data_IF_811672103722
#
_entry.id   IF_811672103722
#
_cell.length_a   1.000
_cell.length_b   1.000
_cell.length_c   1.000
_cell.angle_alpha   90.00
_cell.angle_beta   90.00
_cell.angle_gamma   90.00
#
_symmetry.space_group_name_H-M   'P 1'
#
loop_
_entity.id
_entity.type
_entity.pdbx_description
1 polymer ?
#
# COMPACT_ATOMS: atom_id res chain seq x y z
N UNK A 1 -11.98 -36.28 -67.45
CA UNK A 1 -13.31 -36.08 -68.55
C UNK A 1 -14.46 -35.54 -67.86
N UNK A 2 -15.28 -34.75 -68.08
CA UNK A 2 -16.67 -34.14 -67.42
C UNK A 2 -17.08 -34.69 -65.97
N UNK A 3 -17.60 -33.02 -65.25
CA UNK A 3 -18.61 -32.41 -66.02
C UNK A 3 -18.96 -31.21 -64.78
N UNK A 4 -18.40 -30.18 -64.71
CA UNK A 4 -19.21 -29.12 -65.11
C UNK A 4 -20.66 -29.01 -64.80
N UNK A 5 -21.19 -28.15 -63.79
CA UNK A 5 -22.17 -26.92 -64.17
C UNK A 5 -22.50 -26.37 -62.77
N UNK A 6 -22.18 -25.40 -63.24
CA UNK A 6 -23.59 -23.99 -62.99
C UNK A 6 -24.31 -24.25 -61.48
N UNK A 7 -24.44 -22.60 -61.55
CA UNK A 7 -24.26 -21.92 -61.44
C UNK A 7 -24.74 -20.70 -59.82
N UNK A 8 -24.34 -19.93 -59.68
CA UNK A 8 -25.49 -18.34 -58.96
C UNK A 8 -26.63 -18.28 -58.84
N UNK A 9 -26.39 -17.62 -57.76
CA UNK A 9 -27.65 -16.56 -57.28
C UNK A 9 -27.52 -16.28 -56.05
N UNK A 10 -26.83 -14.84 -55.52
CA UNK A 10 -27.11 -13.91 -54.39
C UNK A 10 -28.83 -13.85 -53.94
N UNK A 11 -28.60 -14.35 -52.44
CA UNK A 11 -29.07 -12.33 -51.82
C UNK A 11 -29.39 -13.16 -50.35
N UNK A 12 -29.06 -12.19 -49.36
CA UNK A 12 -28.90 -11.95 -48.11
C UNK A 12 -30.15 -11.82 -47.74
N UNK A 13 -30.46 -12.13 -46.52
CA UNK A 13 -31.18 -11.81 -45.18
C UNK A 13 -30.26 -12.32 -43.95
N UNK A 14 -28.90 -11.94 -43.33
CA UNK A 14 -29.51 -10.95 -42.16
C UNK A 14 -30.35 -11.34 -41.10
N UNK A 15 -30.44 -12.11 -40.06
CA UNK A 15 -31.26 -12.28 -39.37
C UNK A 15 -30.32 -11.92 -37.61
N UNK A 16 -29.92 -11.12 -37.27
CA UNK A 16 -28.84 -11.16 -36.28
C UNK A 16 -29.61 -11.92 -34.84
N UNK A 17 -28.89 -12.90 -34.22
CA UNK A 17 -29.28 -13.17 -32.95
C UNK A 17 -27.74 -12.83 -31.95
N UNK A 18 -28.07 -11.83 -31.03
CA UNK A 18 -27.01 -11.45 -30.53
C UNK A 18 -27.24 -11.89 -29.48
N UNK A 19 -26.76 -13.58 -28.71
CA UNK A 19 -26.70 -13.73 -27.20
C UNK A 19 -25.78 -12.98 -27.28
N UNK A 20 -25.54 -12.05 -26.55
CA UNK A 20 -24.64 -11.26 -25.39
C UNK A 20 -24.55 -12.24 -24.02
N UNK A 21 -23.74 -12.86 -24.20
CA UNK A 21 -23.18 -13.92 -22.85
C UNK A 21 -23.02 -12.45 -22.10
N UNK A 22 -23.52 -11.72 -21.19
CA UNK A 22 -22.68 -10.67 -20.06
C UNK A 22 -21.79 -11.66 -19.42
N UNK A 23 -20.79 -11.81 -19.74
CA UNK A 23 -19.36 -11.98 -18.91
C UNK A 23 -19.87 -10.64 -18.19
N UNK A 24 -19.97 -10.74 -16.66
CA UNK A 24 -19.76 -10.40 -15.74
C UNK A 24 -17.92 -9.57 -15.48
N UNK A 25 -17.58 -8.88 -16.41
CA UNK A 25 -16.55 -8.89 -15.65
C UNK A 25 -16.03 -7.46 -14.85
N UNK A 26 -15.80 -8.50 -13.98
CA UNK A 26 -15.12 -7.64 -12.52
C UNK A 26 -14.41 -6.40 -13.23
N UNK A 27 -15.21 -5.02 -12.68
CA UNK A 27 -14.47 -3.53 -13.11
C UNK A 27 -13.40 -3.39 -11.67
N UNK A 28 -12.33 -4.11 -12.74
CA UNK A 28 -10.94 -4.31 -12.34
C UNK A 28 -10.94 -3.00 -13.08
N UNK A 29 -11.05 -2.07 -12.18
CA UNK A 29 -10.19 -0.43 -12.96
C UNK A 29 -8.68 -0.69 -12.34
N UNK A 30 -8.54 -0.61 -13.76
CA UNK A 30 -7.15 -0.23 -14.11
C UNK A 30 -7.36 1.50 -14.35
N UNK A 31 -7.04 1.97 -12.89
CA UNK A 31 -7.48 3.00 -12.65
C UNK A 31 -5.61 4.02 -13.40
N UNK A 32 -5.67 4.37 -14.31
CA UNK A 32 -4.69 5.14 -14.95
C UNK A 32 -3.97 6.32 -13.64
N UNK A 33 -3.06 6.10 -13.09
CA UNK A 33 -2.98 6.70 -11.77
C UNK A 33 -1.94 7.65 -12.79
N UNK A 34 -2.29 9.17 -12.81
CA UNK A 34 -1.35 10.38 -13.96
C UNK A 34 -0.19 10.14 -13.27
N UNK A 35 0.30 10.14 -11.95
CA UNK A 35 1.77 10.36 -11.14
C UNK A 35 2.73 9.21 -11.75
N UNK A 36 1.99 7.69 -11.69
CA UNK A 36 2.79 6.49 -11.84
C UNK A 36 2.90 6.72 -13.46
N UNK A 37 2.12 7.58 -14.44
CA UNK A 37 2.60 6.84 -15.79
C UNK A 37 3.66 8.44 -16.04
N UNK A 38 3.53 9.73 -15.65
CA UNK A 38 4.57 10.57 -15.48
C UNK A 38 5.62 9.79 -15.30
N UNK A 39 5.92 9.46 -14.09
CA UNK A 39 7.03 8.96 -13.49
C UNK A 39 7.54 7.52 -14.26
N UNK A 40 6.84 6.95 -15.22
CA UNK A 40 7.37 5.98 -16.52
C UNK A 40 7.68 6.66 -17.67
N UNK A 41 7.20 7.88 -17.82
CA UNK A 41 7.31 9.00 -19.10
C UNK A 41 9.38 9.36 -19.17
N UNK A 42 9.01 9.75 -17.43
CA UNK A 42 10.26 10.61 -17.26
C UNK A 42 11.45 9.26 -16.94
N UNK A 43 10.81 8.50 -16.32
CA UNK A 43 12.14 6.91 -16.86
C UNK A 43 12.41 6.54 -18.13
N UNK A 44 11.64 6.78 -19.07
CA UNK A 44 12.12 6.70 -20.32
C UNK A 44 12.38 7.88 -20.64
N UNK A 45 12.43 8.86 -20.39
CA UNK A 45 12.84 10.08 -20.50
C UNK A 45 14.59 10.42 -20.42
N UNK A 46 14.84 10.28 -19.07
CA UNK A 46 16.04 9.76 -18.63
C UNK A 46 16.88 8.20 -19.20
N UNK A 47 16.49 7.42 -19.69
CA UNK A 47 16.90 6.53 -20.45
C UNK A 47 17.51 6.89 -21.90
N UNK A 48 16.41 7.86 -22.47
CA UNK A 48 17.01 8.71 -23.82
C UNK A 48 17.81 9.39 -23.96
N UNK A 49 18.16 10.17 -22.84
CA UNK A 49 19.15 11.61 -22.12
C UNK A 49 20.39 10.40 -21.55
N UNK A 50 20.52 9.25 -21.77
CA UNK A 50 21.64 8.36 -20.84
C UNK A 50 21.82 9.17 -19.32
N UNK A 51 21.09 9.58 -18.55
CA UNK A 51 20.66 9.98 -17.15
C UNK A 51 20.72 8.59 -16.68
N UNK A 52 20.51 7.57 -16.84
CA UNK A 52 20.43 6.22 -16.32
C UNK A 52 20.30 5.33 -17.39
N UNK A 53 21.38 4.29 -17.00
CA UNK A 53 21.09 3.05 -17.78
C UNK A 53 20.39 1.72 -18.10
N UNK A 54 20.20 0.85 -19.01
CA UNK A 54 19.47 -0.01 -19.27
C UNK A 54 19.28 -0.89 -17.78
N UNK A 55 20.33 -0.98 -17.01
CA UNK A 55 20.83 -1.82 -15.53
C UNK A 55 20.19 -1.18 -14.46
N UNK A 56 20.00 0.33 -14.39
CA UNK A 56 19.55 0.70 -13.62
C UNK A 56 18.07 0.99 -13.56
N UNK A 57 17.02 1.21 -14.80
CA UNK A 57 16.08 1.19 -15.24
C UNK A 57 15.33 -0.41 -14.87
N UNK A 58 16.34 -1.71 -15.47
CA UNK A 58 15.74 -2.65 -15.23
C UNK A 58 15.77 -3.05 -13.52
N UNK A 59 16.41 -2.44 -12.43
CA UNK A 59 16.65 -2.62 -11.11
C UNK A 59 15.50 -1.66 -10.38
N UNK A 60 14.89 -0.37 -11.33
CA UNK A 60 13.98 0.23 -10.74
C UNK A 60 12.46 -0.55 -11.00
N UNK A 61 12.37 -0.67 -12.34
CA UNK A 61 11.38 -1.84 -12.31
C UNK A 61 10.99 -3.09 -11.82
N UNK A 62 11.83 -3.68 -11.51
CA UNK A 62 12.09 -5.11 -10.45
C UNK A 62 11.82 -4.33 -9.17
N UNK A 63 11.96 -3.94 -8.48
CA UNK A 63 11.61 -3.15 -7.45
C UNK A 63 10.07 -2.43 -7.43
N UNK A 64 10.11 -1.96 -8.25
CA UNK A 64 8.76 -1.63 -8.21
C UNK A 64 7.43 -2.49 -8.53
N UNK A 65 7.97 -3.83 -9.08
CA UNK A 65 6.99 -5.03 -8.92
C UNK A 65 6.80 -5.58 -7.61
N UNK A 66 8.01 -5.76 -6.67
CA UNK A 66 7.79 -6.11 -5.61
C UNK A 66 7.00 -4.82 -5.04
N UNK A 67 7.24 -3.85 -4.89
CA UNK A 67 5.90 -2.92 -4.18
C UNK A 67 4.68 -3.01 -4.71
N UNK A 68 4.29 -3.31 -5.68
CA UNK A 68 2.57 -4.09 -6.56
C UNK A 68 2.27 -4.81 -5.78
N UNK A 69 3.30 -6.40 -5.71
CA UNK A 69 3.29 -7.27 -4.95
C UNK A 69 2.72 -7.64 -3.54
N UNK A 70 3.99 -6.61 -2.42
CA UNK A 70 3.52 -6.82 -1.21
C UNK A 70 2.34 -5.72 -1.00
N UNK A 71 1.85 -4.96 -1.71
CA UNK A 71 0.32 -3.84 -1.59
C UNK A 71 -0.58 -4.80 -2.28
N UNK A 72 -0.58 -6.35 -2.85
CA UNK A 72 -1.44 -6.96 -2.78
C UNK A 72 -2.12 -7.71 -1.99
N UNK A 73 -0.86 -8.62 -1.65
CA UNK A 73 -1.04 -9.22 -0.66
C UNK A 73 -1.22 -9.20 0.93
N UNK A 74 -2.05 -8.03 1.35
CA UNK A 74 -2.20 -8.34 2.57
C UNK A 74 -3.56 -8.76 2.94
N UNK A 75 -3.39 -10.28 3.46
CA UNK A 75 -4.59 -11.01 3.45
C UNK A 75 -4.78 -10.64 5.19
N UNK A 76 -5.78 -10.88 5.85
CA UNK A 76 -6.04 -10.93 7.11
C UNK A 76 -5.97 -11.42 7.80
N UNK A 77 -4.79 -11.84 8.52
CA UNK A 77 -4.23 -12.42 9.62
C UNK A 77 -3.00 -13.50 8.84
N UNK A 78 -2.15 -13.06 8.24
CA UNK A 78 -1.18 -13.20 7.56
C UNK A 78 -0.08 -12.28 7.96
N UNK A 79 1.33 -13.00 8.64
CA UNK A 79 2.01 -11.81 8.92
C UNK A 79 2.40 -10.73 8.01
N UNK A 80 2.25 -9.45 8.72
CA UNK A 80 3.18 -8.05 8.41
C UNK A 80 4.24 -8.83 7.58
N UNK A 81 4.60 -8.08 6.40
CA UNK A 81 5.99 -8.31 5.95
C UNK A 81 6.08 -6.47 5.72
N UNK A 82 6.99 -5.99 6.28
CA UNK A 82 7.39 -4.50 6.45
C UNK A 82 9.00 -4.31 5.33
N UNK A 83 9.50 -5.36 5.61
CA UNK A 83 11.29 -5.40 4.73
C UNK A 83 11.34 -5.45 4.11
N UNK A 84 10.59 -6.64 2.89
CA UNK A 84 10.50 -6.32 1.89
C UNK A 84 9.90 -5.59 0.67
N UNK A 85 8.93 -4.85 0.98
CA UNK A 85 8.91 -3.07 0.26
C UNK A 85 9.88 -2.76 1.08
N UNK A 86 10.13 -1.83 2.11
CA UNK A 86 11.13 -1.17 2.71
C UNK A 86 12.62 -1.49 1.55
N UNK A 87 12.81 -2.72 1.53
CA UNK A 87 14.31 -2.55 1.11
C UNK A 87 13.76 -2.56 -0.38
N UNK A 88 12.99 -2.08 -1.58
CA UNK A 88 12.57 -2.22 -2.33
C UNK A 88 12.59 -0.51 -2.66
N UNK A 89 11.64 -0.35 -1.98
CA UNK A 89 11.83 1.55 -1.90
C UNK A 89 13.57 2.06 -1.47
N UNK A 90 13.98 1.35 -0.99
CA UNK A 90 15.81 1.64 -0.31
C UNK A 90 16.59 1.23 -1.51
N UNK A 91 15.97 0.26 -2.23
CA UNK A 91 17.22 0.00 -3.70
C UNK A 91 16.85 0.96 -4.81
N UNK A 92 15.38 1.53 -4.85
CA UNK A 92 14.81 2.54 -5.98
C UNK A 92 15.65 3.64 -6.17
N UNK A 93 15.63 3.98 -4.38
CA UNK A 93 16.03 5.51 -3.90
C UNK A 93 17.87 5.78 -4.16
N UNK A 94 18.15 4.70 -3.65
CA UNK A 94 19.60 4.50 -4.21
C UNK A 94 19.96 4.54 -5.47
N UNK A 95 19.64 3.82 -6.46
CA UNK A 95 19.40 4.11 -8.09
C UNK A 95 19.04 5.23 -8.19
N UNK A 96 18.45 6.18 -7.82
CA UNK A 96 17.90 7.31 -8.27
C UNK A 96 18.91 7.90 -7.65
N UNK A 97 19.37 8.15 -6.88
CA UNK A 97 20.47 8.69 -5.61
C UNK A 97 21.86 8.84 -7.30
N UNK A 98 22.30 7.78 -7.52
CA UNK A 98 23.34 7.89 -8.94
C UNK A 98 23.21 8.26 -9.98
N UNK A 99 21.96 8.97 -10.31
CA UNK A 99 21.08 9.58 -11.61
C UNK A 99 21.71 11.04 -11.91
N UNK A 100 22.47 11.05 -13.01
CA UNK A 100 22.51 12.33 -13.50
C UNK A 100 21.38 13.41 -13.04
N UNK A 101 21.75 14.76 -13.04
CA UNK A 101 21.11 15.85 -12.56
C UNK A 101 20.89 16.45 -14.45
N UNK A 102 19.81 16.75 -14.87
CA UNK A 102 18.64 17.19 -13.86
C UNK A 102 17.66 15.81 -13.68
N UNK A 103 17.95 15.33 -14.13
CA UNK A 103 16.63 13.85 -14.43
C UNK A 103 16.60 13.34 -12.79
N UNK A 104 17.70 13.29 -12.28
CA UNK A 104 17.91 12.81 -10.83
C UNK A 104 16.75 13.37 -9.82
N UNK A 105 16.70 14.45 -10.34
CA UNK A 105 15.32 15.85 -9.22
C UNK A 105 13.89 15.31 -9.54
N UNK A 106 14.04 15.50 -10.68
CA UNK A 106 12.33 15.04 -11.48
C UNK A 106 11.96 13.65 -11.11
N UNK A 107 12.86 12.43 -11.46
CA UNK A 107 12.61 10.99 -11.19
C UNK A 107 12.27 10.57 -9.31
N UNK A 108 13.21 11.89 -8.47
CA UNK A 108 13.05 11.69 -7.29
C UNK A 108 11.47 12.20 -6.61
N UNK A 109 11.33 13.42 -7.38
CA UNK A 109 9.96 13.97 -7.05
C UNK A 109 9.00 13.23 -7.61
N UNK A 110 8.98 12.43 -8.94
CA UNK A 110 7.90 11.90 -9.59
C UNK A 110 7.54 10.46 -8.46
N UNK A 111 8.89 9.95 -8.10
CA UNK A 111 8.75 8.91 -7.24
C UNK A 111 8.09 9.32 -5.88
N UNK A 112 8.59 10.05 -5.48
CA UNK A 112 7.80 10.32 -3.97
C UNK A 112 6.43 10.83 -4.04
N UNK A 113 5.76 11.51 -5.31
CA UNK A 113 4.91 11.33 -5.33
C UNK A 113 3.91 10.07 -5.59
N UNK A 114 4.44 8.95 -6.24
CA UNK A 114 3.72 8.04 -6.76
C UNK A 114 3.64 7.42 -5.19
N UNK A 115 4.62 7.47 -4.65
CA UNK A 115 4.47 6.48 -3.69
C UNK A 115 3.44 7.31 -2.82
N UNK A 116 3.08 8.79 -2.43
CA UNK A 116 2.46 9.34 -1.72
C UNK A 116 0.83 9.42 -2.32
N UNK A 117 0.57 8.91 -3.70
CA UNK A 117 -0.29 8.58 -4.09
C UNK A 117 -1.23 7.44 -3.97
N UNK A 118 -2.33 7.74 -3.11
CA UNK A 118 -3.40 6.58 -2.19
C UNK A 118 -3.57 7.50 -0.57
N UNK A 119 -4.74 8.61 -1.41
CA UNK A 119 -5.68 8.78 -0.07
C UNK A 119 -6.37 7.59 -0.33
N UNK A 120 -6.57 6.32 1.04
CA UNK A 120 -7.65 5.24 1.12
C UNK A 120 -8.54 6.01 0.56
N UNK A 121 -9.46 5.23 -0.23
CA UNK A 121 -10.87 5.69 -0.33
C UNK A 121 -11.50 5.29 0.74
N UNK A 122 -12.55 6.51 0.96
CA UNK A 122 -13.30 6.78 2.49
C UNK A 122 -13.83 5.45 2.39
N UNK A 123 -14.10 4.46 3.44
CA UNK A 123 -14.09 3.12 3.28
C UNK A 123 -15.97 3.41 3.97
N UNK A 124 -16.51 2.42 3.24
CA UNK A 124 -17.93 2.59 3.71
C UNK A 124 -18.78 2.07 4.93
N UNK A 125 -17.56 1.22 5.79
CA UNK A 125 -17.75 0.50 7.33
C UNK A 125 -16.88 1.74 8.23
N UNK A 126 -17.60 1.72 9.48
CA UNK A 126 -16.86 2.54 10.61
C UNK A 126 -15.80 2.02 10.60
N UNK A 127 -14.96 3.10 10.56
CA UNK A 127 -13.33 3.19 11.32
C UNK A 127 -13.42 2.16 12.78
N UNK A 128 -13.05 1.16 13.05
CA UNK A 128 -12.69 0.26 13.94
C UNK A 128 -11.58 1.08 14.79
N UNK A 129 -11.28 1.19 15.41
CA UNK A 129 -10.08 1.27 16.60
C UNK A 129 -9.01 0.17 16.45
N UNK A 130 -7.58 0.96 15.69
CA UNK A 130 -6.52 0.22 14.95
C UNK A 130 -6.74 -0.94 13.56
N UNK A 131 -7.96 -0.78 13.00
CA UNK A 131 -8.09 -0.49 11.63
C UNK A 131 -6.79 -0.24 10.76
N UNK A 132 -6.43 0.83 10.75
CA UNK A 132 -5.48 1.57 9.87
C UNK A 132 -4.10 1.39 10.46
N UNK A 133 -3.69 0.86 11.92
CA UNK A 133 -2.40 1.08 12.31
C UNK A 133 -1.44 -0.13 11.39
N UNK A 134 -1.67 -1.22 10.76
CA UNK A 134 -0.79 -1.50 9.79
C UNK A 134 -0.60 -1.16 8.74
N UNK A 135 -1.84 0.03 7.67
CA UNK A 135 -1.90 0.77 7.26
C UNK A 135 -0.44 1.93 7.33
N UNK A 136 -0.63 2.76 8.02
CA UNK A 136 0.03 3.77 8.65
C UNK A 136 1.61 3.67 8.80
N UNK A 137 1.55 2.01 9.69
CA UNK A 137 2.63 2.06 9.71
C UNK A 137 3.63 1.50 8.32
N UNK A 138 2.93 1.01 7.36
CA UNK A 138 3.36 0.76 6.28
C UNK A 138 3.41 2.21 5.63
N UNK A 139 2.65 3.38 5.34
CA UNK A 139 2.85 4.35 4.91
C UNK A 139 4.23 5.29 5.37
N UNK A 140 4.38 5.04 6.35
CA UNK A 140 5.46 5.88 7.47
C UNK A 140 6.73 4.97 7.10
N UNK A 141 6.94 3.90 7.22
CA UNK A 141 7.94 3.15 6.61
C UNK A 141 8.02 3.26 5.18
N UNK A 142 7.22 3.42 4.42
CA UNK A 142 7.41 3.71 2.80
C UNK A 142 7.92 5.25 2.67
N UNK A 143 7.79 6.21 3.10
CA UNK A 143 7.68 7.85 2.54
C UNK A 143 9.06 8.15 3.57
N UNK A 144 9.06 7.54 4.99
CA UNK A 144 10.36 7.85 5.80
C UNK A 144 11.49 7.29 5.42
N UNK A 145 12.68 8.02 6.36
CA UNK A 145 13.69 7.16 5.80
C UNK A 145 14.64 6.37 7.07
N UNK A 146 13.37 5.65 7.76
CA UNK A 146 13.80 4.87 9.35
C UNK A 146 14.93 3.83 8.71
N UNK A 147 15.54 3.22 9.51
CA UNK A 147 16.90 2.04 9.50
C UNK A 147 16.44 1.08 9.53
N UNK A 148 16.90 0.15 8.76
CA UNK A 148 16.68 -1.37 8.88
C UNK A 148 16.13 -2.18 10.37
N UNK A 149 17.00 -2.20 11.30
CA UNK A 149 16.34 -2.24 12.39
C UNK A 149 15.32 -1.69 13.19
N UNK A 150 14.72 -0.30 12.61
CA UNK A 150 13.34 0.16 13.26
C UNK A 150 12.42 -0.30 12.40
N UNK A 151 12.54 -0.46 10.98
CA UNK A 151 11.63 -1.09 10.46
C UNK A 151 11.31 -2.76 11.08
N UNK A 152 12.25 -3.80 11.14
CA UNK A 152 12.04 -4.89 12.04
C UNK A 152 11.39 -4.90 13.14
N UNK A 153 11.89 -3.93 13.90
CA UNK A 153 11.13 -3.52 15.22
C UNK A 153 9.55 -3.44 15.14
N UNK A 154 9.24 -2.70 13.89
CA UNK A 154 7.66 -2.17 13.64
C UNK A 154 6.83 -3.74 13.08
N UNK A 155 7.87 -3.71 12.41
CA UNK A 155 7.20 -5.57 11.67
C UNK A 155 6.83 -6.45 12.64
N UNK A 156 8.01 -6.31 13.78
CA UNK A 156 7.64 -7.28 14.96
C UNK A 156 6.66 -6.96 15.91
N UNK A 157 6.45 -5.73 16.78
CA UNK A 157 5.78 -5.20 17.08
C UNK A 157 3.88 -5.34 16.35
N UNK A 158 4.22 -4.92 14.92
CA UNK A 158 2.60 -5.42 14.37
C UNK A 158 2.64 -7.40 14.44
N UNK A 159 3.44 -8.12 14.33
CA UNK A 159 3.26 -9.62 14.08
C UNK A 159 2.68 -9.73 15.43
N UNK A 160 3.32 -9.12 16.27
CA UNK A 160 2.87 -9.45 18.62
C UNK A 160 1.04 -9.10 18.24
N UNK A 161 1.31 -7.93 17.84
CA UNK A 161 -0.48 -7.43 17.91
C UNK A 161 -1.27 -8.45 17.11
N UNK A 162 -1.37 -8.77 16.51
CA UNK A 162 -1.75 -9.77 15.05
C UNK A 162 -1.67 -11.13 16.11
N UNK A 163 -0.87 -11.49 16.65
CA UNK A 163 -0.49 -12.60 17.72
C UNK A 163 -1.63 -13.08 19.16
N UNK A 164 -1.62 -11.44 19.17
CA UNK A 164 -2.36 -10.99 20.56
C UNK A 164 -4.24 -11.38 20.55
N UNK A 165 -4.35 -11.03 19.44
CA UNK A 165 -6.13 -11.10 18.91
C UNK A 165 -6.49 -12.47 18.46
N UNK A 166 -5.49 -13.41 18.16
CA UNK A 166 -5.91 -14.77 18.19
C UNK A 166 -5.20 -15.87 19.34
N UNK A 167 -4.31 -15.37 20.09
CA UNK A 167 -3.52 -16.18 21.32
C UNK A 167 -5.10 -16.73 21.69
N UNK A 168 -4.75 -18.04 22.76
CA UNK A 168 -5.83 -18.15 23.82
C UNK A 168 -5.29 -17.92 24.65
N UNK A 169 -4.26 -17.10 25.33
CA UNK A 169 -3.88 -16.61 27.03
C UNK A 169 -4.90 -15.91 27.62
N UNK A 170 -4.66 -15.68 28.77
CA UNK A 170 -5.17 -15.02 29.50
C UNK A 170 -5.38 -13.85 29.22
N UNK A 171 -6.98 -13.03 29.59
CA UNK A 171 -6.86 -11.80 28.96
C UNK A 171 -5.73 -10.21 29.82
N UNK A 172 -5.23 -10.91 30.97
CA UNK A 172 -4.01 -10.02 31.65
C UNK A 172 -2.60 -10.31 30.52
N UNK A 173 -2.74 -11.13 30.34
CA UNK A 173 -1.25 -11.27 29.46
C UNK A 173 -1.36 -11.09 28.22
N UNK A 174 -2.82 -11.21 27.66
CA UNK A 174 -2.63 -10.13 26.40
C UNK A 174 -2.35 -8.76 26.44
N UNK A 175 -3.25 -8.09 27.88
CA UNK A 175 -2.95 -6.58 28.20
C UNK A 175 -1.69 -6.11 27.80
N UNK A 176 -0.73 -6.95 28.48
CA UNK A 176 0.34 -6.46 28.79
C UNK A 176 1.46 -6.87 27.73
N UNK A 177 1.34 -8.14 26.89
CA UNK A 177 2.12 -7.62 24.96
C UNK A 177 1.49 -6.80 24.33
N UNK A 178 -0.12 -6.18 24.65
CA UNK A 178 -0.19 -5.72 23.64
C UNK A 178 0.22 -4.01 24.11
N UNK A 179 0.46 -3.58 25.59
CA UNK A 179 0.94 -2.38 26.39
C UNK A 179 2.31 -2.08 25.35
N UNK A 180 3.39 -3.47 25.86
CA UNK A 180 4.68 -3.44 25.19
C UNK A 180 4.61 -3.22 23.82
N UNK A 181 3.62 -3.84 23.04
CA UNK A 181 3.95 -3.50 21.46
C UNK A 181 3.81 -2.19 21.11
N UNK A 182 2.58 -1.80 21.85
CA UNK A 182 2.43 -0.43 21.66
C UNK A 182 3.49 0.55 21.97
N UNK A 183 3.96 0.51 23.22
CA UNK A 183 5.23 1.18 23.50
C UNK A 183 6.43 1.06 22.89
N UNK A 184 6.52 0.14 22.25
CA UNK A 184 7.29 -0.12 21.05
C UNK A 184 7.65 0.44 19.84
N UNK A 185 6.54 0.64 18.98
CA UNK A 185 5.69 1.41 18.02
C UNK A 185 6.00 2.40 18.23
N UNK A 186 5.41 3.53 19.19
CA UNK A 186 5.58 4.73 19.68
C UNK A 186 7.11 4.99 19.80
N UNK A 187 7.61 4.13 20.61
CA UNK A 187 9.20 4.74 20.63
C UNK A 187 10.24 4.20 19.62
N UNK A 188 9.78 3.32 18.52
CA UNK A 188 10.69 3.19 17.31
C UNK A 188 10.01 4.55 16.46
N UNK A 189 8.84 5.27 16.69
CA UNK A 189 8.13 5.92 15.47
C UNK A 189 8.58 7.42 16.04
N UNK A 190 9.20 7.50 17.45
CA UNK A 190 9.56 8.97 18.07
C UNK A 190 11.30 8.85 17.68
N UNK A 191 11.79 7.73 17.67
CA UNK A 191 13.13 7.60 17.41
C UNK A 191 14.04 7.62 15.96
N UNK A 192 12.61 7.13 14.99
CA UNK A 192 13.32 6.84 13.41
C UNK A 192 12.36 8.66 12.57
N UNK A 193 13.05 8.57 11.83
CA UNK A 193 12.94 9.40 10.55
C UNK A 193 12.00 9.40 10.03
N UNK A 194 11.05 10.02 10.60
CA UNK A 194 9.69 9.47 9.63
C UNK A 194 8.80 10.85 9.39
N UNK A 195 7.80 10.82 8.52
CA UNK A 195 7.59 11.99 7.97
C UNK A 195 6.52 12.59 9.35
N UNK A 196 6.33 14.17 10.16
CA UNK A 196 5.64 14.29 10.64
C UNK A 196 4.09 13.89 10.52
N UNK A 197 3.78 13.96 9.41
CA UNK A 197 2.40 13.53 9.49
C UNK A 197 1.90 12.37 9.24
N UNK A 198 3.23 10.77 8.98
CA UNK A 198 2.37 9.43 9.02
C UNK A 198 3.04 9.22 10.49
N UNK A 199 4.06 10.21 11.01
CA UNK A 199 3.80 9.85 12.02
C UNK A 199 2.98 10.18 13.41
N UNK A 200 2.15 10.95 13.14
CA UNK A 200 1.20 11.35 13.67
C UNK A 200 0.07 10.18 13.74
N UNK A 201 -0.16 10.08 12.46
CA UNK A 201 -1.24 9.19 11.85
C UNK A 201 -1.28 7.84 12.39
N UNK A 202 -0.08 7.70 12.72
CA UNK A 202 0.71 5.92 13.77
C UNK A 202 0.44 6.27 14.87
N UNK A 203 0.52 7.44 15.60
CA UNK A 203 0.34 7.38 17.20
C UNK A 203 -1.13 7.98 17.31
N UNK A 204 -2.10 8.72 16.37
CA UNK A 204 -3.38 8.51 16.32
C UNK A 204 -3.84 7.16 16.85
N UNK A 205 -3.42 6.51 15.46
CA UNK A 205 -4.25 4.54 15.72
C UNK A 205 -3.51 3.81 16.88
N UNK A 206 -2.32 4.61 17.44
CA UNK A 206 -1.87 3.67 18.60
C UNK A 206 -2.92 4.12 19.44
N UNK A 207 -3.29 4.80 19.93
CA UNK A 207 -4.02 5.77 20.61
C UNK A 207 -5.62 4.95 21.25
N UNK A 208 -5.86 4.64 19.90
CA UNK A 208 -7.22 4.49 19.63
C UNK A 208 -7.38 2.21 20.12
N UNK A 209 -5.90 1.94 19.53
CA UNK A 209 -6.48 0.66 19.50
C UNK A 209 -6.20 -0.03 21.22
N UNK A 210 -6.64 -0.55 21.63
CA UNK A 210 -7.57 -1.02 23.24
C UNK A 210 -8.57 -0.24 23.40
N UNK A 211 -9.74 -0.78 24.01
CA UNK A 211 -10.48 -0.14 24.32
C UNK A 211 -10.97 1.15 24.89
N UNK A 212 -11.67 2.25 24.61
CA UNK A 212 -12.94 2.84 25.08
C UNK A 212 -13.10 2.42 26.89
N UNK A 213 -12.06 2.07 27.49
CA UNK A 213 -12.41 1.89 28.69
C UNK A 213 -12.44 3.30 30.10
N UNK A 214 -13.62 3.83 30.15
CA UNK A 214 -14.18 4.52 31.35
C UNK A 214 -12.99 6.25 31.42
N UNK A 215 -13.01 6.90 30.98
CA UNK A 215 -12.51 8.38 30.97
C UNK A 215 -13.14 9.28 30.71
N UNK A 216 -14.52 9.15 30.72
CA UNK A 216 -15.45 10.11 30.69
C UNK A 216 -16.03 10.94 31.79
N UNK A 217 -15.45 11.56 32.42
CA UNK A 217 -16.31 12.27 33.52
C UNK A 217 -17.07 13.44 33.27
N UNK A 218 -18.24 13.50 33.47
CA UNK A 218 -19.14 14.21 33.22
C UNK A 218 -20.83 13.79 33.26
N UNK A 219 -21.38 13.71 34.61
CA UNK A 219 -22.94 13.18 34.23
C UNK A 219 -23.53 12.79 35.31
N UNK A 220 -23.10 13.29 36.49
CA UNK A 220 -23.90 13.09 37.90
C UNK A 220 -24.03 14.67 38.27
N UNK A 221 -24.84 15.38 38.04
CA UNK A 221 -25.66 16.17 38.25
C UNK A 221 -27.08 16.11 37.91
N UNK A 222 -27.99 15.62 38.37
CA UNK A 222 -29.46 15.74 38.18
C UNK A 222 -29.75 14.61 39.42
N UNK A 223 -29.92 14.21 40.63
CA UNK A 223 -30.97 13.81 41.04
C UNK A 223 -31.28 15.04 42.65
N UNK A 224 -32.12 16.08 42.81
CA UNK A 224 -33.26 15.68 42.47
C UNK A 224 -33.60 15.53 44.07
N UNK A 225 -33.39 16.95 44.91
CA UNK A 225 -34.43 17.48 46.30
C UNK A 225 -33.89 18.71 46.96
#
# INVERSE_FOLDING_TARGET
>A
MKSQRKAIIFSAILMMTLIVSTSVFVKGQNETNPVKEKFQEDLKAAVMSESITVAQLKEIKENLAILKEAKSERQPGAPVDLMTPYSAVTKIRATMATVKEPDRTTLRQDFQLMMATKQPEPSAEPDTPGKKLGEDIFAAVMHGEPTPPQVQQLQDSLNSLESIKTSGGSMLEKFRAMKTAKSQIEATMNAGSFRPEDKQAVLDDLNNLGGRGGGGGGGLRRQGL
#
